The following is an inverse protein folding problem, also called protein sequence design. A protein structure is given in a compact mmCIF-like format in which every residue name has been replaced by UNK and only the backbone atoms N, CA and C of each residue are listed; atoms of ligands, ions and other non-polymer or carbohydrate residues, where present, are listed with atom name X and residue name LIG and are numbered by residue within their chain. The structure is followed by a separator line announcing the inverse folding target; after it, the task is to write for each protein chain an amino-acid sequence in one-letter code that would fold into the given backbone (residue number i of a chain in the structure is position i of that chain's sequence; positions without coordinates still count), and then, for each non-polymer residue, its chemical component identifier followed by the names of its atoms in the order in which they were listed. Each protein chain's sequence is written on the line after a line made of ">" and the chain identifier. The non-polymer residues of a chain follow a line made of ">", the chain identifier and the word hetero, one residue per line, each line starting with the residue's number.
data_IF_164773735192
#
_entry.id   IF_164773735192
#
_cell.length_a   1.000
_cell.length_b   1.000
_cell.length_c   1.000
_cell.angle_alpha   90.00
_cell.angle_beta   90.00
_cell.angle_gamma   90.00
#
_symmetry.space_group_name_H-M   'P 1'
#
loop_
_entity.id
_entity.type
_entity.pdbx_description
1 polymer ?
#
# COMPACT_ATOMS: atom_id res chain seq x y z
N UNK A 1 -19.92 -16.04 2.91
CA UNK A 1 -20.65 -15.98 1.60
C UNK A 1 -20.71 -14.67 0.86
N UNK A 2 -21.31 -13.83 1.52
CA UNK A 2 -21.60 -12.33 0.53
C UNK A 2 -19.99 -12.16 0.02
N UNK A 3 -18.71 -11.92 0.63
CA UNK A 3 -17.91 -11.50 -0.05
C UNK A 3 -17.41 -11.94 -1.19
N UNK A 4 -17.29 -13.50 -0.92
CA UNK A 4 -17.01 -14.50 -2.22
C UNK A 4 -18.14 -14.07 -3.47
N UNK A 5 -18.93 -13.70 -3.81
CA UNK A 5 -20.18 -13.27 -4.44
C UNK A 5 -19.80 -12.16 -4.59
N UNK A 6 -19.62 -11.23 -4.53
CA UNK A 6 -19.16 -10.13 -5.16
C UNK A 6 -18.06 -10.13 -5.76
N UNK A 7 -16.82 -10.69 -5.01
CA UNK A 7 -15.64 -10.70 -5.80
C UNK A 7 -16.03 -11.36 -7.12
N UNK A 8 -16.37 -12.82 -6.89
CA UNK A 8 -16.82 -13.53 -8.33
C UNK A 8 -17.80 -13.07 -9.10
N UNK A 9 -18.70 -11.86 -8.71
CA UNK A 9 -19.65 -10.98 -9.57
C UNK A 9 -18.87 -9.56 -10.25
N UNK A 10 -17.97 -8.93 -9.58
CA UNK A 10 -17.12 -8.27 -10.19
C UNK A 10 -15.90 -8.79 -11.71
N UNK A 11 -15.50 -10.12 -10.84
CA UNK A 11 -14.73 -10.54 -12.26
C UNK A 11 -15.13 -10.98 -13.60
N UNK A 12 -16.51 -12.05 -12.78
CA UNK A 12 -17.36 -12.20 -13.73
C UNK A 12 -17.68 -11.64 -14.77
N UNK A 13 -18.45 -10.41 -14.21
CA UNK A 13 -19.24 -9.20 -15.11
C UNK A 13 -17.81 -8.22 -15.79
N UNK A 14 -17.00 -8.22 -14.90
CA UNK A 14 -16.21 -7.72 -15.84
C UNK A 14 -15.48 -8.71 -17.30
N UNK A 15 -15.22 -9.69 -16.94
CA UNK A 15 -15.32 -10.31 -17.83
C UNK A 15 -15.84 -10.72 -18.68
N UNK A 16 -17.58 -10.63 -18.55
CA UNK A 16 -18.62 -11.32 -20.04
C UNK A 16 -18.18 -9.78 -20.22
N UNK A 17 -18.37 -8.55 -19.83
CA UNK A 17 -18.34 -7.24 -20.11
C UNK A 17 -17.37 -6.89 -21.52
N UNK A 18 -16.04 -7.29 -21.08
CA UNK A 18 -15.20 -7.42 -21.83
C UNK A 18 -15.05 -8.40 -23.22
N UNK A 19 -16.16 -9.55 -22.82
CA UNK A 19 -15.80 -10.53 -24.11
C UNK A 19 -16.77 -10.01 -25.37
N UNK A 20 -17.85 -9.02 -24.70
CA UNK A 20 -18.82 -8.83 -26.00
C UNK A 20 -18.72 -7.23 -26.23
N UNK A 21 -17.72 -6.70 -26.28
CA UNK A 21 -17.22 -5.47 -26.91
C UNK A 21 -16.17 -5.54 -27.86
N UNK A 22 -16.71 -4.79 -28.74
CA UNK A 22 -15.64 -4.64 -29.96
C UNK A 22 -13.99 -3.97 -29.19
N UNK A 23 -13.22 -4.63 -30.56
CA UNK A 23 -11.95 -4.62 -30.09
C UNK A 23 -11.18 -2.83 -29.61
N UNK A 24 -11.88 -2.02 -30.11
CA UNK A 24 -11.71 -0.54 -29.48
C UNK A 24 -12.52 0.27 -28.38
N UNK A 25 -13.78 -0.77 -28.35
CA UNK A 25 -14.63 -0.36 -26.67
C UNK A 25 -13.69 -1.21 -25.79
N UNK A 26 -13.43 -2.60 -25.83
CA UNK A 26 -12.70 -2.79 -24.87
C UNK A 26 -11.24 -2.32 -24.55
N UNK A 27 -10.50 -1.65 -25.30
CA UNK A 27 -9.30 -0.74 -25.25
C UNK A 27 -9.37 -0.05 -24.04
N UNK A 28 -10.30 1.34 -24.45
CA UNK A 28 -11.11 2.07 -24.07
C UNK A 28 -11.63 1.81 -22.71
N UNK A 29 -12.06 0.59 -22.42
CA UNK A 29 -12.77 0.22 -20.90
C UNK A 29 -11.57 -0.04 -19.98
N UNK A 30 -10.85 -0.92 -20.84
CA UNK A 30 -9.70 -1.71 -20.17
C UNK A 30 -8.62 -0.42 -19.15
N UNK A 31 -8.58 0.52 -20.54
CA UNK A 31 -7.92 2.03 -19.90
C UNK A 31 -8.15 2.86 -18.64
N UNK A 32 -9.64 2.50 -18.82
CA UNK A 32 -10.48 3.82 -18.05
C UNK A 32 -10.53 3.06 -16.59
N UNK A 33 -10.76 1.57 -16.55
CA UNK A 33 -10.86 0.54 -15.39
C UNK A 33 -9.22 0.41 -14.87
N UNK A 34 -8.27 0.37 -15.45
CA UNK A 34 -7.26 0.18 -14.91
C UNK A 34 -6.68 1.86 -14.05
N UNK A 35 -7.34 2.98 -14.69
CA UNK A 35 -6.93 4.29 -14.36
C UNK A 35 -7.87 4.41 -12.38
N UNK A 36 -9.09 3.86 -12.76
CA UNK A 36 -9.35 4.16 -11.63
C UNK A 36 -9.56 2.97 -10.83
N UNK A 37 -8.57 1.92 -10.82
CA UNK A 37 -8.00 0.78 -9.92
C UNK A 37 -6.51 1.20 -9.34
N UNK A 38 -5.82 2.57 -9.88
CA UNK A 38 -4.78 2.60 -9.36
C UNK A 38 -4.98 4.12 -8.50
N UNK A 39 -3.81 4.13 -7.58
CA UNK A 39 -4.12 5.56 -6.51
C UNK A 39 -2.86 6.02 -6.57
N UNK A 40 -2.34 5.96 -6.70
CA UNK A 40 -0.70 6.28 -6.43
C UNK A 40 -0.66 7.67 -6.72
N UNK A 41 -1.14 8.78 -7.31
CA UNK A 41 -0.84 9.85 -7.51
C UNK A 41 -1.71 10.82 -6.46
N UNK A 42 -2.94 10.07 -6.31
CA UNK A 42 -3.70 10.49 -5.16
C UNK A 42 -3.36 10.44 -3.51
N UNK A 43 -2.58 9.03 -3.46
CA UNK A 43 -2.02 8.67 -1.76
C UNK A 43 -0.62 9.93 -2.14
N UNK A 44 -0.21 10.22 -2.98
CA UNK A 44 1.07 11.06 -2.51
C UNK A 44 0.83 12.57 -2.41
N UNK A 45 -0.26 12.87 -3.13
CA UNK A 45 -1.06 13.78 -2.94
C UNK A 45 -1.76 14.47 -1.36
N UNK A 46 -2.15 13.70 -1.27
CA UNK A 46 -2.79 13.44 0.23
C UNK A 46 -1.67 13.55 1.26
N UNK A 47 -0.91 12.53 1.10
CA UNK A 47 0.42 12.87 2.48
C UNK A 47 0.82 14.01 2.15
N UNK A 48 1.30 14.48 1.04
CA UNK A 48 2.14 16.15 0.53
C UNK A 48 1.17 17.29 1.45
N UNK A 49 0.19 16.66 1.24
CA UNK A 49 -1.32 17.53 2.10
C UNK A 49 -0.76 17.67 3.82
N UNK A 50 -0.60 16.36 3.92
CA UNK A 50 0.05 16.45 5.37
C UNK A 50 0.87 17.16 5.96
N UNK A 51 1.75 17.40 5.73
CA UNK A 51 3.14 17.80 5.45
C UNK A 51 2.82 19.34 5.54
N UNK A 52 2.05 19.90 4.48
CA UNK A 52 1.35 21.14 3.96
C UNK A 52 0.51 22.00 5.40
N UNK A 53 -0.19 20.77 5.61
CA UNK A 53 -1.35 21.14 6.99
C UNK A 53 -0.21 21.23 8.66
N UNK A 54 0.81 20.62 8.54
CA UNK A 54 1.65 20.79 9.70
C UNK A 54 2.20 21.60 9.81
N UNK A 55 3.09 22.19 8.61
CA UNK A 55 3.68 23.90 8.58
C UNK A 55 2.42 25.42 8.61
N UNK A 56 1.09 24.75 9.24
CA UNK A 56 0.11 25.95 9.22
C UNK A 56 0.14 25.76 11.03
N UNK A 57 -0.72 24.34 11.33
CA UNK A 57 -0.71 23.96 12.60
C UNK A 57 -0.78 22.31 13.34
N UNK A 58 -0.52 22.00 13.84
CA UNK A 58 -0.92 20.86 14.25
C UNK A 58 -1.89 20.08 14.20
N UNK A 59 -2.64 20.89 14.74
CA UNK A 59 -4.44 20.60 14.33
C UNK A 59 -4.97 20.82 12.85
N UNK A 60 -4.57 21.33 12.01
CA UNK A 60 -5.14 21.54 10.89
C UNK A 60 -3.99 19.95 10.27
N UNK A 61 -2.94 19.56 10.87
CA UNK A 61 -2.06 18.46 10.24
C UNK A 61 -3.10 16.80 10.74
N UNK A 62 -3.06 17.08 12.20
CA UNK A 62 -4.14 16.15 12.63
C UNK A 62 -5.39 15.59 11.85
N UNK A 63 -6.22 16.81 11.34
CA UNK A 63 -7.66 16.94 10.52
C UNK A 63 -6.74 16.15 9.57
N UNK A 64 -6.07 16.64 8.62
CA UNK A 64 -5.59 16.19 7.36
C UNK A 64 -5.31 14.91 7.45
N UNK A 65 -4.52 14.28 8.51
CA UNK A 65 -3.89 13.06 8.62
C UNK A 65 -5.22 11.92 8.83
N UNK A 66 -6.29 12.24 9.61
CA UNK A 66 -7.45 11.71 9.98
C UNK A 66 -8.34 11.33 8.72
N UNK A 67 -7.99 11.84 6.96
CA UNK A 67 -9.04 11.57 6.42
C UNK A 67 -8.16 10.57 5.36
N UNK A 68 -6.60 10.04 5.72
CA UNK A 68 -5.77 8.61 5.35
C UNK A 68 -5.59 7.54 6.15
N UNK A 69 -5.98 7.62 7.48
CA UNK A 69 -5.89 6.87 8.39
C UNK A 69 -7.41 6.60 9.67
N UNK A 70 -7.32 5.40 9.76
CA UNK A 70 -8.63 4.89 10.11
C UNK A 70 -8.71 4.75 11.97
N UNK A 71 -7.54 5.26 12.50
CA UNK A 71 -7.51 6.01 14.30
C UNK A 71 -8.02 7.15 14.14
N UNK A 72 -8.18 7.48 15.46
CA UNK A 72 -8.47 8.18 16.16
C UNK A 72 -6.35 9.77 16.68
N UNK A 73 -7.27 10.71 15.47
CA UNK A 73 -5.92 11.53 15.26
C UNK A 73 -5.49 12.88 16.14
N UNK A 74 -7.14 12.65 16.99
CA UNK A 74 -7.20 14.07 18.13
C UNK A 74 -6.28 14.15 18.89
N UNK A 75 -5.53 13.36 19.12
CA UNK A 75 -4.28 13.70 20.63
C UNK A 75 -3.02 13.31 19.93
N UNK A 76 -2.83 12.86 18.67
CA UNK A 76 -1.39 12.43 18.11
C UNK A 76 -0.53 13.65 17.85
N UNK A 77 1.14 13.76 18.51
CA UNK A 77 2.11 14.89 18.49
C UNK A 77 2.05 14.95 16.68
N UNK A 78 2.64 15.81 16.92
CA UNK A 78 3.40 16.30 15.63
C UNK A 78 4.45 15.22 14.04
N UNK A 79 5.11 14.24 15.76
CA UNK A 79 5.79 13.07 14.91
C UNK A 79 5.14 12.04 14.50
N UNK A 80 3.77 11.63 15.58
CA UNK A 80 2.77 10.70 14.97
C UNK A 80 2.14 11.25 14.48
N UNK A 81 1.75 12.27 13.87
CA UNK A 81 1.08 12.54 12.54
C UNK A 81 2.20 12.31 11.35
N UNK A 82 3.21 12.96 11.32
CA UNK A 82 3.88 12.25 10.45
C UNK A 82 4.70 11.20 10.30
N UNK A 83 4.72 9.82 11.14
CA UNK A 83 5.11 8.37 11.50
C UNK A 83 3.90 8.29 10.66
N UNK A 84 2.41 8.81 11.31
CA UNK A 84 1.67 8.00 10.14
C UNK A 84 1.28 7.77 9.01
N UNK A 85 1.27 9.56 8.20
CA UNK A 85 1.48 9.46 6.36
C UNK A 85 2.28 9.13 6.18
N UNK A 86 3.60 8.62 6.61
CA UNK A 86 4.69 7.75 5.73
C UNK A 86 4.21 6.10 6.07
N UNK A 87 3.61 5.83 6.84
CA UNK A 87 3.02 4.64 7.29
C UNK A 87 1.75 4.20 5.99
N UNK A 88 1.19 4.62 5.99
CA UNK A 88 -0.03 4.96 5.21
C UNK A 88 0.34 5.05 3.71
N UNK A 89 1.52 5.83 3.39
CA UNK A 89 1.93 5.78 2.36
C UNK A 89 2.96 4.79 1.43
N UNK A 90 3.54 4.22 2.74
CA UNK A 90 4.36 2.53 2.41
C UNK A 90 3.12 1.83 2.38
N UNK A 91 1.62 2.02 3.13
CA UNK A 91 1.16 0.44 3.01
C UNK A 91 0.14 0.73 1.94
N UNK A 92 0.20 1.55 1.50
CA UNK A 92 -1.12 1.80 0.15
C UNK A 92 -0.45 1.92 -0.96
N UNK A 93 1.22 2.01 -0.91
CA UNK A 93 1.74 1.73 -2.09
C UNK A 93 1.71 0.05 -2.86
N UNK A 94 1.32 -0.81 -1.67
CA UNK A 94 1.25 -2.11 -1.90
C UNK A 94 -0.09 -1.97 -2.37
N UNK A 95 -1.01 -1.87 -1.56
CA UNK A 95 -2.35 -2.18 -1.52
C UNK A 95 -3.00 -1.66 -2.46
N UNK A 96 -2.61 -0.09 -3.35
CA UNK A 96 -3.67 0.84 -4.16
C UNK A 96 -3.12 1.08 -5.42
N UNK A 97 -1.54 -0.12 -5.61
CA UNK A 97 -0.19 0.45 -6.71
C UNK A 97 -0.23 -1.06 -7.00
N UNK A 98 0.67 -1.33 -6.07
CA UNK A 98 1.84 -2.83 -6.92
C UNK A 98 0.86 -4.08 -6.97
N UNK A 99 0.17 -4.46 -5.60
CA UNK A 99 -1.08 -5.65 -5.78
C UNK A 99 -2.10 -5.43 -6.98
N UNK A 100 -2.74 -4.35 -7.18
CA UNK A 100 -3.23 -4.24 -8.91
C UNK A 100 -2.59 -4.18 -10.14
N UNK A 101 -1.25 -4.18 -9.77
CA UNK A 101 -1.11 -4.44 -11.38
C UNK A 101 -0.43 -5.37 -11.13
N UNK A 102 0.21 -6.22 -10.00
CA UNK A 102 0.37 -7.75 -9.93
C UNK A 102 -0.86 -8.69 -10.26
N UNK A 103 -2.08 -8.21 -10.01
CA UNK A 103 -3.14 -9.42 -10.35
C UNK A 103 -3.94 -8.82 -11.88
N UNK A 104 -3.19 -7.26 -12.14
CA UNK A 104 -3.40 -7.40 -13.75
C UNK A 104 -2.17 -8.04 -14.86
N UNK A 105 -1.38 -8.51 -14.43
CA UNK A 105 -0.24 -8.80 -14.92
C UNK A 105 -0.66 -10.20 -15.00
N UNK A 106 -1.24 -11.01 -14.27
CA UNK A 106 -1.46 -12.37 -13.73
C UNK A 106 -3.35 -12.64 -14.77
N UNK A 107 -4.13 -11.95 -14.39
CA UNK A 107 -5.46 -12.39 -14.85
C UNK A 107 -6.09 -10.80 -15.39
N UNK A 108 -5.38 -10.58 -16.12
CA UNK A 108 -5.96 -8.89 -16.58
C UNK A 108 -7.15 -8.38 -16.19
N UNK A 109 -7.36 -7.03 -16.90
CA UNK A 109 -8.28 -6.37 -15.72
C UNK A 109 -9.11 -7.18 -15.09
N UNK A 110 -10.09 -7.99 -15.62
CA UNK A 110 -11.05 -9.02 -14.50
C UNK A 110 -10.51 -9.33 -13.09
N UNK A 111 -8.82 -9.57 -13.31
CA UNK A 111 -8.22 -9.76 -11.76
C UNK A 111 -7.97 -8.52 -11.18
N UNK A 112 -7.82 -7.90 -12.02
CA UNK A 112 -7.57 -6.10 -11.02
C UNK A 112 -8.52 -5.76 -10.54
N UNK A 113 -9.94 -5.66 -11.31
CA UNK A 113 -11.19 -5.69 -10.45
C UNK A 113 -11.34 -6.20 -9.20
N UNK A 114 -11.57 -7.61 -9.57
CA UNK A 114 -11.44 -8.32 -8.30
C UNK A 114 -10.82 -8.08 -7.31
N UNK A 115 -9.41 -7.94 -7.25
CA UNK A 115 -8.74 -7.49 -6.02
C UNK A 115 -9.25 -6.15 -5.63
N UNK A 116 -8.98 -4.87 -6.14
CA UNK A 116 -9.92 -3.85 -5.87
C UNK A 116 -11.05 -4.44 -5.09
N UNK A 117 -12.16 -5.07 -5.57
CA UNK A 117 -13.19 -5.47 -4.84
C UNK A 117 -12.70 -6.31 -3.45
N UNK A 118 -11.98 -6.93 -3.47
CA UNK A 118 -11.33 -7.90 -2.00
C UNK A 118 -10.67 -6.32 -1.13
N UNK A 119 -9.86 -5.26 -1.61
CA UNK A 119 -9.32 -4.34 -0.99
C UNK A 119 -10.10 -3.03 -0.18
N UNK A 120 -11.31 -3.09 -0.93
CA UNK A 120 -12.49 -2.58 -0.56
C UNK A 120 -13.32 -2.89 0.41
N UNK A 121 -13.53 -4.01 0.39
CA UNK A 121 -14.45 -4.96 1.30
C UNK A 121 -13.52 -5.04 2.71
N UNK A 122 -12.14 -5.05 2.53
CA UNK A 122 -11.40 -5.11 4.20
C UNK A 122 -11.66 -3.90 4.77
N UNK A 123 -11.28 -2.92 3.68
CA UNK A 123 -11.20 -1.35 3.92
C UNK A 123 -12.85 -1.10 4.69
N UNK A 124 -13.49 -1.36 3.89
CA UNK A 124 -15.53 -1.40 4.38
C UNK A 124 -16.14 -1.59 5.64
N UNK A 125 -15.61 -3.09 5.89
CA UNK A 125 -16.48 -4.13 6.38
C UNK A 125 -15.48 -4.92 7.51
N UNK A 126 -13.84 -5.09 7.18
CA UNK A 126 -13.00 -5.45 8.03
C UNK A 126 -12.81 -5.09 9.58
N UNK A 127 -13.09 -4.16 9.86
CA UNK A 127 -13.56 -3.54 10.72
C UNK A 127 -14.26 -4.24 12.12
N UNK A 128 -13.74 -4.88 12.94
CA UNK A 128 -14.63 -5.64 13.79
C UNK A 128 -16.06 -4.57 14.74
N UNK A 129 -16.76 -4.22 14.13
CA UNK A 129 -17.93 -3.95 14.44
C UNK A 129 -19.07 -5.27 15.35
N UNK A 130 -19.51 -5.21 16.00
CA UNK A 130 -20.09 -6.47 16.70
C UNK A 130 -21.17 -7.16 15.70
N UNK A 131 -21.45 -6.18 14.57
CA UNK A 131 -22.48 -6.64 13.52
C UNK A 131 -21.75 -6.90 12.55
N UNK A 132 -20.60 -7.19 12.42
CA UNK A 132 -19.83 -8.00 11.08
C UNK A 132 -19.16 -8.78 11.19
N UNK A 133 -18.48 -9.28 12.98
CA UNK A 133 -17.38 -9.82 13.06
C UNK A 133 -17.28 -11.25 12.19
N UNK A 134 -18.41 -11.76 12.14
CA UNK A 134 -18.06 -13.13 10.60
C UNK A 134 -17.42 -12.95 9.41
N UNK A 135 -18.49 -11.95 8.68
CA UNK A 135 -18.00 -11.52 7.82
C UNK A 135 -16.47 -10.75 7.33
N UNK A 136 -16.47 -9.89 8.15
CA UNK A 136 -15.06 -8.97 8.18
C UNK A 136 -13.93 -10.11 8.48
N UNK A 137 -14.15 -10.73 9.41
CA UNK A 137 -12.87 -12.23 9.34
C UNK A 137 -13.15 -12.83 7.92
N UNK A 138 -13.66 -12.95 7.07
CA UNK A 138 -13.51 -14.04 5.70
C UNK A 138 -13.18 -12.83 4.54
N UNK A 139 -13.43 -11.71 4.82
CA UNK A 139 -12.89 -10.38 3.82
C UNK A 139 -11.14 -10.24 4.65
N UNK A 140 -10.97 -9.62 5.84
CA UNK A 140 -9.44 -9.72 5.68
C UNK A 140 -8.96 -10.88 5.70
N UNK A 141 -9.26 -12.17 5.26
CA UNK A 141 -8.47 -13.02 5.36
C UNK A 141 -8.25 -13.49 3.81
N UNK A 142 -9.38 -13.21 2.99
CA UNK A 142 -9.36 -12.93 1.46
C UNK A 142 -8.05 -11.98 1.39
N UNK A 143 -8.24 -11.13 1.83
CA UNK A 143 -7.72 -9.77 1.54
C UNK A 143 -5.50 -10.06 2.14
N UNK A 144 -5.63 -10.84 3.50
CA UNK A 144 -4.79 -11.19 3.61
C UNK A 144 -3.86 -11.90 2.92
N UNK A 145 -4.57 -13.03 1.78
CA UNK A 145 -4.30 -13.80 1.41
C UNK A 145 -3.54 -13.29 -0.37
N UNK A 146 -4.41 -12.36 -0.45
CA UNK A 146 -4.64 -11.86 -1.98
C UNK A 146 -3.56 -10.79 -2.26
N UNK A 147 -2.65 -10.06 -0.93
CA UNK A 147 -1.73 -9.35 -0.34
C UNK A 147 -0.57 -10.01 -0.19
N UNK A 148 -0.32 -11.33 0.16
CA UNK A 148 0.51 -12.01 0.71
C UNK A 148 1.51 -11.77 -0.14
N UNK A 149 1.85 -12.17 -1.20
CA UNK A 149 3.23 -12.13 -2.06
C UNK A 149 2.83 -10.22 -2.43
N UNK A 150 2.11 -9.99 -3.68
CA UNK A 150 2.30 -8.01 -3.44
C UNK A 150 3.37 -7.71 -2.37
N UNK A 151 2.75 -7.64 -0.78
CA UNK A 151 3.08 -6.99 0.02
C UNK A 151 4.52 -7.15 -0.22
N UNK A 152 5.37 -8.32 0.00
CA UNK A 152 6.96 -9.25 -0.19
C UNK A 152 7.25 -8.50 -1.18
N UNK A 153 6.47 -8.16 -2.38
CA UNK A 153 7.35 -7.34 -4.25
C UNK A 153 7.13 -6.30 -3.45
N UNK A 154 6.64 -5.69 -2.91
CA UNK A 154 6.58 -3.99 -3.07
C UNK A 154 7.77 -4.03 -2.07
N UNK A 155 7.86 -4.30 -1.11
CA UNK A 155 8.90 -4.10 0.12
C UNK A 155 10.08 -4.26 -0.85
N UNK A 156 10.48 -5.20 -1.41
CA UNK A 156 11.39 -5.95 -2.31
C UNK A 156 11.91 -4.40 -3.30
N UNK A 157 10.90 -4.22 -4.21
CA UNK A 157 10.75 -2.96 -4.67
C UNK A 157 11.34 -1.99 -4.25
N UNK A 158 11.16 -1.50 -3.39
CA UNK A 158 11.69 -0.52 -1.94
C UNK A 158 12.60 -0.69 -2.13
N UNK A 159 13.14 -1.59 -1.43
CA UNK A 159 14.59 -1.88 -1.13
C UNK A 159 15.89 -1.72 -2.40
N UNK A 160 15.56 -2.33 -3.87
CA UNK A 160 16.07 -2.06 -5.52
C UNK A 160 15.88 -0.42 -5.48
N UNK A 161 14.73 0.15 -5.26
CA UNK A 161 14.63 1.38 -5.98
C UNK A 161 15.57 2.48 -4.73
N UNK A 162 15.47 1.77 -3.56
CA UNK A 162 16.55 2.78 -2.56
C UNK A 162 18.19 2.93 -3.27
N UNK A 163 18.62 1.29 -4.16
CA UNK A 163 19.76 1.95 -4.37
C UNK A 163 19.96 2.92 -5.79
N UNK A 164 18.96 3.33 -6.87
CA UNK A 164 19.12 4.41 -6.90
C UNK A 164 18.65 5.89 -6.63
N UNK A 165 18.33 5.91 -5.34
CA UNK A 165 18.34 7.18 -4.10
C UNK A 165 19.42 7.03 -3.38
N UNK A 166 20.27 6.80 -3.45
CA UNK A 166 21.70 6.65 -2.70
C UNK A 166 21.72 8.04 -2.16
N UNK A 167 21.73 8.89 -2.62
CA UNK A 167 21.67 10.44 -1.39
C UNK A 167 20.48 10.38 -0.72
N UNK A 168 19.84 10.31 -0.84
CA UNK A 168 18.30 10.51 -0.55
C UNK A 168 18.02 9.70 1.22
N UNK A 169 18.36 8.95 1.43
CA UNK A 169 18.46 7.92 2.42
C UNK A 169 19.74 8.20 3.41
N UNK A 170 19.52 8.29 4.80
CA UNK A 170 21.02 8.07 5.49
C UNK A 170 21.78 7.12 4.68
N UNK A 171 22.89 6.86 4.77
CA UNK A 171 23.82 5.78 4.15
C UNK A 171 24.30 5.08 5.46
N UNK A 172 23.28 4.24 6.19
CA UNK A 172 23.20 3.39 7.27
C UNK A 172 24.35 2.57 6.30
N UNK A 173 25.72 2.53 6.71
CA UNK A 173 26.83 0.92 6.76
C UNK A 173 26.05 0.03 6.86
N UNK A 174 25.34 -0.56 7.16
CA UNK A 174 24.57 -1.69 6.32
C UNK A 174 24.61 -2.14 5.45
N UNK A 175 24.78 -3.45 4.87
CA UNK A 175 25.08 -3.30 3.28
C UNK A 175 23.14 -3.66 3.01
N UNK A 176 22.72 -3.86 1.58
CA UNK A 176 21.57 -4.33 1.24
C UNK A 176 20.90 -5.47 1.68
N UNK A 177 22.12 -6.69 1.82
CA UNK A 177 21.55 -8.14 3.15
C UNK A 177 20.76 -7.67 4.22
N UNK A 178 21.75 -6.48 4.87
CA UNK A 178 21.41 -6.62 6.27
C UNK A 178 20.01 -5.58 5.99
N UNK A 179 20.21 -4.59 5.13
CA UNK A 179 18.54 -4.27 5.31
C UNK A 179 17.19 -5.00 4.56
N UNK A 180 17.61 -6.02 4.14
CA UNK A 180 16.92 -6.97 3.91
C UNK A 180 16.56 -7.68 5.46
N UNK A 181 17.31 -8.34 5.62
CA UNK A 181 17.08 -8.65 7.22
C UNK A 181 16.50 -8.25 8.10
N UNK A 182 16.97 -6.64 7.89
CA UNK A 182 15.95 -6.00 9.02
C UNK A 182 14.74 -6.21 8.89
N UNK A 183 14.10 -5.76 7.51
CA UNK A 183 13.20 -5.59 7.09
C UNK A 183 12.13 -6.81 7.36
N UNK A 184 12.63 -8.02 6.96
CA UNK A 184 11.96 -9.51 7.21
C UNK A 184 11.81 -9.33 8.65
N UNK A 185 12.56 -8.96 9.51
CA UNK A 185 12.68 -9.14 10.98
C UNK A 185 11.52 -8.27 11.78
N UNK A 186 11.86 -6.73 11.40
CA UNK A 186 10.41 -6.10 11.50
C UNK A 186 8.58 -6.27 10.65
N UNK A 187 8.91 -6.70 9.83
CA UNK A 187 7.44 -6.91 9.11
C UNK A 187 6.71 -8.05 9.75
N UNK A 188 6.73 -8.64 10.68
CA UNK A 188 6.04 -9.50 11.60
C UNK A 188 5.56 -8.41 12.90
N UNK A 189 6.04 -7.25 13.06
CA UNK A 189 5.69 -6.22 14.40
C UNK A 189 4.57 -5.17 13.21
N UNK A 190 3.59 -6.15 12.77
CA UNK A 190 1.97 -5.76 12.40
C UNK A 190 1.01 -6.26 12.90
N UNK A 191 0.13 -5.96 12.86
CA UNK A 191 -1.66 -7.08 12.99
C UNK A 191 -1.68 -7.98 11.33
N UNK A 192 -1.75 -7.03 10.57
CA UNK A 192 -1.85 -7.80 9.50
C UNK A 192 -0.32 -8.33 9.10
N UNK A 193 -0.27 -9.35 8.44
CA UNK A 193 0.71 -10.60 8.07
C UNK A 193 1.64 -9.70 6.92
N UNK A 194 1.28 -8.26 6.18
CA UNK A 194 0.97 -7.97 4.90
C UNK A 194 1.91 -6.64 5.43
N UNK A 195 0.59 -5.69 5.98
CA UNK A 195 0.82 -4.11 5.76
C UNK A 195 2.66 -4.22 6.60
N UNK A 196 2.65 -4.66 7.32
CA UNK A 196 4.14 -4.90 8.06
C UNK A 196 5.73 -4.92 7.05
N UNK A 197 5.18 -5.51 6.06
CA UNK A 197 6.33 -5.62 4.63
C UNK A 197 6.88 -4.08 4.51
N UNK A 198 6.48 -3.19 3.59
CA UNK A 198 6.16 -2.07 2.94
C UNK A 198 6.57 -1.01 4.08
N UNK A 199 6.06 -1.08 5.18
CA UNK A 199 6.13 -0.15 6.40
C UNK A 199 7.55 -0.49 6.90
N UNK A 200 8.12 -1.96 7.13
CA UNK A 200 9.39 -2.08 7.49
C UNK A 200 10.25 -1.69 6.72
N UNK A 201 10.88 -2.21 5.64
CA UNK A 201 11.40 -1.54 4.38
C UNK A 201 11.24 -0.16 4.52
N UNK A 202 10.18 0.42 4.31
CA UNK A 202 10.73 2.18 4.70
C UNK A 202 11.66 2.80 5.56
N UNK A 203 10.68 2.29 6.84
CA UNK A 203 10.91 2.47 8.77
C UNK A 203 12.51 2.32 8.05
N UNK A 204 13.40 1.07 7.50
CA UNK A 204 14.59 0.83 7.64
C UNK A 204 15.35 1.16 6.42
N UNK A 205 14.66 2.18 5.52
CA UNK A 205 15.68 3.23 4.57
C UNK A 205 15.77 4.30 5.08
N UNK A 206 14.96 4.52 5.87
CA UNK A 206 14.81 6.09 6.44
C UNK A 206 15.45 5.98 7.71
N UNK A 207 16.11 4.73 8.00
CA UNK A 207 16.58 4.58 9.63
C UNK A 207 15.73 5.01 10.80
N UNK A 208 14.28 5.03 10.95
CA UNK A 208 13.64 5.42 12.00
C UNK A 208 12.77 3.91 12.38
N UNK A 209 11.87 4.17 13.20
CA UNK A 209 10.96 3.21 13.73
C UNK A 209 9.23 3.82 13.21
N UNK A 210 8.50 3.06 12.69
CA UNK A 210 6.66 3.10 12.71
C UNK A 210 6.49 2.52 14.34
N UNK A 211 4.51 2.51 14.21
CA UNK A 211 4.53 2.24 15.53
C UNK A 211 4.85 2.92 16.91
N UNK A 212 4.28 1.88 17.73
CA UNK A 212 4.05 2.38 19.46
C UNK A 212 2.49 2.19 19.06
N UNK A 213 2.19 2.47 20.76
CA UNK A 213 0.76 2.61 20.91
C UNK A 213 0.26 4.04 20.67
N UNK A 214 -1.32 3.44 21.03
CA UNK A 214 -2.28 4.63 21.03
C UNK A 214 -3.51 4.04 21.63
N UNK A 215 -3.89 5.78 21.92
CA UNK A 215 -5.19 5.58 22.78
C UNK A 215 -6.27 5.08 21.56
N UNK A 216 -7.03 4.29 21.89
CA UNK A 216 -8.42 3.94 21.46
C UNK A 216 -9.22 3.90 22.34
N UNK A 217 -10.50 4.87 21.54
CA UNK A 217 -11.65 5.19 22.82
C UNK A 217 -11.27 5.53 24.10
N UNK A 218 -10.44 5.77 24.72
CA UNK A 218 -8.91 6.09 26.03
C UNK A 218 -9.14 4.67 26.49
N UNK A 219 -8.64 3.56 25.72
CA UNK A 219 -7.84 2.61 25.91
C UNK A 219 -6.47 2.36 25.07
N UNK A 220 -5.95 2.26 25.65
CA UNK A 220 -3.94 2.75 25.53
C UNK A 220 -3.53 0.91 24.60
N UNK A 221 -4.17 0.89 23.62
CA UNK A 221 -3.65 -0.54 22.72
C UNK A 221 -1.91 0.07 22.51
N UNK A 222 -1.24 -1.21 22.90
CA UNK A 222 0.52 -1.19 23.06
C UNK A 222 0.70 -2.14 21.30
N UNK A 223 1.17 -1.44 20.64
CA UNK A 223 1.48 -2.22 19.55
C UNK A 223 3.10 -1.86 19.14
N UNK A 224 3.79 -3.50 18.46
CA UNK A 224 5.20 -3.50 18.51
C UNK A 224 5.84 -2.43 17.58
N UNK A 225 6.69 -2.11 17.75
CA UNK A 225 8.08 -1.24 16.67
C UNK A 225 8.29 -1.85 15.13
N UNK A 226 8.01 -0.77 14.34
CA UNK A 226 8.41 -1.65 13.32
C UNK A 226 9.44 -0.74 12.69
N UNK A 227 11.45 -1.32 13.27
CA UNK A 227 12.36 -0.73 13.13
C UNK A 227 12.93 -0.27 13.95
N UNK A 228 14.27 0.23 14.44
CA UNK A 228 15.16 0.44 15.77
C UNK A 228 14.83 1.63 16.30
N UNK A 229 15.07 2.79 15.32
CA UNK A 229 15.72 4.05 15.63
C UNK A 229 14.85 5.38 16.09
N UNK A 230 14.64 5.32 17.51
CA UNK A 230 13.20 6.53 17.33
C UNK A 230 14.34 7.60 17.00
N UNK A 231 14.02 8.60 15.53
CA UNK A 231 14.67 9.91 15.33
C UNK A 231 13.37 10.77 14.93
N UNK A 232 13.43 12.42 14.97
CA UNK A 232 12.18 13.36 14.39
C UNK A 232 12.59 12.91 12.56
N UNK A 233 11.27 13.24 12.46
CA UNK A 233 10.83 12.88 10.90
C UNK A 233 10.72 14.59 10.43
N UNK A 234 10.92 14.61 9.42
CA UNK A 234 11.08 15.89 9.02
C UNK A 234 10.43 15.74 7.21
N UNK A 235 10.16 16.89 6.52
CA UNK A 235 9.52 16.57 5.10
C UNK A 235 10.28 16.70 4.01
N UNK A 236 11.94 16.24 4.61
CA UNK A 236 13.02 15.49 3.61
C UNK A 236 12.67 14.10 3.58
N UNK A 237 12.10 13.58 4.80
CA UNK A 237 12.13 11.91 4.80
C UNK A 237 11.09 11.87 4.09
N UNK A 238 9.75 12.65 3.83
CA UNK A 238 8.54 12.73 3.00
C UNK A 238 9.21 13.05 1.57
N UNK A 239 9.81 13.47 1.26
CA UNK A 239 10.64 13.44 -0.13
C UNK A 239 10.83 12.73 -0.36
N UNK A 240 11.97 11.90 0.04
CA UNK A 240 12.63 10.77 0.30
C UNK A 240 11.81 9.80 -0.07
N UNK A 241 10.24 9.64 0.76
CA UNK A 241 9.38 8.47 0.46
C UNK A 241 8.64 8.64 -0.54
N UNK A 242 8.27 9.49 -1.15
CA UNK A 242 7.37 9.45 -2.08
C UNK A 242 8.14 9.38 -3.27
N UNK A 243 9.82 9.66 -3.59
CA UNK A 243 10.17 9.20 -4.98
C UNK A 243 11.11 7.73 -4.72
N UNK A 244 10.82 7.29 -3.85
CA UNK A 244 10.58 6.19 -3.19
C UNK A 244 9.79 5.16 -4.20
N UNK A 245 8.38 5.43 -3.42
CA UNK A 245 7.28 4.97 -4.10
C UNK A 245 6.61 5.52 -5.71
N UNK A 246 7.30 6.35 -5.84
CA UNK A 246 7.39 6.66 -7.58
C UNK A 246 8.09 5.63 -8.40
N UNK A 247 9.32 5.18 -7.47
CA UNK A 247 10.32 4.13 -8.29
C UNK A 247 9.59 2.96 -8.21
N UNK A 248 9.41 2.70 -7.54
CA UNK A 248 8.57 0.93 -7.00
C UNK A 248 7.53 1.28 -8.05
N UNK A 249 6.93 2.17 -8.01
CA UNK A 249 5.39 1.99 -9.15
C UNK A 249 6.14 1.85 -10.38
N UNK A 250 7.14 2.66 -10.67
CA UNK A 250 7.83 2.51 -11.98
C UNK A 250 8.32 1.26 -12.54
N UNK A 251 8.94 0.63 -11.36
CA UNK A 251 9.50 -0.70 -11.51
C UNK A 251 8.50 -1.46 -11.94
N UNK A 252 7.67 -1.82 -11.03
CA UNK A 252 6.21 -2.53 -11.26
C UNK A 252 5.60 -2.15 -12.51
N UNK A 253 5.39 -1.10 -13.23
CA UNK A 253 4.92 -0.85 -14.34
C UNK A 253 5.80 -1.64 -15.50
N UNK A 254 7.12 -0.95 -15.37
CA UNK A 254 7.96 -2.10 -16.32
C UNK A 254 8.15 -3.49 -16.48
N UNK A 255 7.51 -4.35 -15.14
CA UNK A 255 7.85 -5.44 -15.04
C UNK A 255 6.37 -6.36 -15.25
N UNK A 256 5.11 -5.29 -15.77
CA UNK A 256 3.81 -5.78 -16.23
C UNK A 256 3.86 -5.17 -17.70
N UNK A 257 4.56 -4.15 -18.29
CA UNK A 257 4.63 -4.13 -19.75
C UNK A 257 5.68 -5.23 -20.23
N UNK A 258 7.01 -5.48 -19.87
CA UNK A 258 8.17 -6.71 -20.47
C UNK A 258 7.18 -8.10 -20.29
N UNK A 259 6.42 -8.69 -19.10
CA UNK A 259 5.64 -9.70 -19.17
C UNK A 259 4.54 -9.91 -20.14
N UNK A 260 4.04 -8.82 -20.21
CA UNK A 260 2.62 -8.78 -21.11
C UNK A 260 3.42 -8.48 -22.63
N UNK A 261 4.55 -7.86 -23.12
CA UNK A 261 4.82 -8.29 -24.72
C UNK A 261 5.56 -9.58 -24.41
N UNK A 262 6.39 -9.97 -23.29
CA UNK A 262 6.74 -11.51 -23.82
C UNK A 262 5.51 -12.20 -24.02
N UNK A 263 4.77 -12.41 -23.59
CA UNK A 263 3.43 -12.81 -23.53
C UNK A 263 2.86 -13.08 -24.97
N UNK A 264 2.59 -11.41 -25.64
CA UNK A 264 2.37 -11.36 -26.83
C UNK A 264 3.29 -12.06 -28.08
N UNK A 265 4.54 -12.01 -27.53
CA UNK A 265 5.80 -12.89 -28.22
C UNK A 265 5.51 -13.99 -28.82
N UNK A 266 5.66 -14.79 -27.39
CA UNK A 266 5.13 -16.54 -27.05
C UNK A 266 4.33 -16.63 -28.03
N UNK A 267 2.86 -16.08 -27.68
CA UNK A 267 1.90 -16.18 -28.70
C UNK A 267 1.69 -16.09 -29.97
N UNK A 268 2.49 -15.84 -30.27
CA UNK A 268 2.72 -15.50 -31.92
C UNK A 268 3.75 -16.47 -32.26
N UNK A 269 4.38 -17.39 -31.92
CA UNK A 269 5.36 -18.41 -32.21
C UNK A 269 4.08 -19.92 -32.10
#
# INVERSE_FOLDING_TARGET
>A
MLSLVLIGCTWGGTSLLLSVLSHEAKICLETILIFFCLAGTTLIKEVEKVFDALDISLEKGRRQVARIVGRDTTELSEQEVKKAALETLSENLSDGVIAPLFWLMLLGVPGMMAYKMINTLDSMIGYRTVRYKDFGCVAARIDDAANWLPARLTACLMLMGSLFLSTSFPLSKTSLAGRFRQMCYFSHAHLSPNSGWPEAALACLLGCRFGGGHSYHGEWIEKPYIGEHERPLHRDDMKAAVRLNRLAEAMMLVAVMAVTMAGMLYAKC
#
